data_IF_839718709918
#
_entry.id   IF_839718709918
#
_cell.length_a   1.000
_cell.length_b   1.000
_cell.length_c   1.000
_cell.angle_alpha   90.00
_cell.angle_beta   90.00
_cell.angle_gamma   90.00
#
_symmetry.space_group_name_H-M   'P 1'
#
loop_
_entity.id
_entity.type
_entity.pdbx_description
1 polymer ?
#
# COMPACT_ATOMS: atom_id res chain seq x y z
N UNK A 1 10.04 13.27 -25.39
CA UNK A 1 9.76 12.14 -26.87
C UNK A 1 10.19 10.90 -26.42
N UNK A 2 9.20 10.12 -26.87
CA UNK A 2 9.46 8.64 -26.27
C UNK A 2 10.80 7.95 -27.13
N UNK A 3 11.79 7.06 -27.60
CA UNK A 3 12.70 6.41 -27.65
C UNK A 3 11.39 5.09 -28.25
N UNK A 4 11.61 4.85 -29.52
CA UNK A 4 11.51 3.26 -29.78
C UNK A 4 12.19 2.13 -29.24
N UNK A 5 12.78 2.39 -28.42
CA UNK A 5 13.64 1.30 -27.46
C UNK A 5 12.63 1.02 -26.27
N UNK A 6 11.84 2.39 -26.00
CA UNK A 6 11.21 2.20 -24.70
C UNK A 6 10.65 1.71 -24.48
N UNK A 7 10.30 0.66 -23.18
CA UNK A 7 8.78 -0.47 -22.79
C UNK A 7 7.92 0.16 -22.58
N UNK A 8 7.41 2.10 -22.81
CA UNK A 8 6.15 2.55 -22.17
C UNK A 8 5.26 2.90 -23.35
N UNK A 9 5.38 2.70 -24.45
CA UNK A 9 4.66 2.64 -25.81
C UNK A 9 3.98 1.32 -26.06
N UNK A 10 4.47 0.28 -25.77
CA UNK A 10 4.05 -0.94 -26.53
C UNK A 10 3.45 -1.66 -25.32
N UNK A 11 2.54 -2.54 -25.11
CA UNK A 11 2.52 -3.55 -24.00
C UNK A 11 3.10 -4.25 -23.80
N UNK A 12 4.22 -4.95 -25.02
CA UNK A 12 5.54 -5.32 -24.44
C UNK A 12 6.91 -4.97 -24.84
N UNK A 13 7.75 -5.78 -24.52
CA UNK A 13 9.25 -5.12 -25.91
C UNK A 13 9.10 -5.33 -26.91
N UNK A 14 9.89 -4.47 -27.84
CA UNK A 14 9.64 -4.17 -29.15
C UNK A 14 10.97 -5.21 -29.87
N UNK A 15 10.50 -6.09 -30.58
CA UNK A 15 11.38 -6.79 -31.18
C UNK A 15 12.00 -6.16 -32.37
N UNK A 16 13.27 -5.97 -32.40
CA UNK A 16 14.30 -5.59 -33.63
C UNK A 16 14.63 -6.24 -35.17
N UNK A 17 14.82 -6.07 -35.99
CA UNK A 17 15.29 -6.64 -37.22
C UNK A 17 17.03 -6.42 -36.74
N UNK A 18 17.88 -7.28 -37.19
CA UNK A 18 19.13 -7.42 -37.26
C UNK A 18 20.07 -6.01 -37.88
N UNK A 19 20.69 -5.10 -37.37
CA UNK A 19 20.80 -3.85 -37.55
C UNK A 19 20.32 -2.59 -37.84
N UNK A 20 19.05 -2.80 -37.42
CA UNK A 20 17.74 -1.52 -37.19
C UNK A 20 18.86 -0.83 -36.21
N UNK A 21 18.46 0.67 -36.73
CA UNK A 21 19.13 1.75 -35.97
C UNK A 21 17.92 1.78 -34.31
N UNK A 22 18.08 1.58 -33.84
CA UNK A 22 17.48 1.46 -32.24
C UNK A 22 17.37 3.20 -31.49
N UNK A 23 17.98 4.13 -31.90
CA UNK A 23 18.17 5.93 -31.87
C UNK A 23 17.11 6.96 -32.22
N UNK A 24 16.31 6.11 -33.25
CA UNK A 24 15.10 6.56 -33.49
C UNK A 24 13.61 6.56 -32.39
N UNK A 25 12.92 7.78 -32.89
CA UNK A 25 11.75 8.01 -31.96
C UNK A 25 10.58 7.39 -32.45
N UNK A 26 9.58 7.64 -31.51
CA UNK A 26 8.12 6.73 -32.25
C UNK A 26 7.71 7.74 -32.95
N UNK A 27 7.82 8.95 -32.81
CA UNK A 27 7.51 10.65 -34.22
C UNK A 27 7.91 9.74 -34.74
N UNK A 28 9.32 9.15 -35.70
CA UNK A 28 9.87 9.49 -36.86
C UNK A 28 9.62 8.18 -37.46
N UNK A 29 8.33 7.58 -37.00
CA UNK A 29 8.25 6.29 -37.45
C UNK A 29 6.22 6.86 -37.59
N UNK A 30 5.89 8.14 -37.65
CA UNK A 30 4.75 8.39 -37.96
C UNK A 30 4.80 9.34 -39.10
N UNK A 31 4.04 9.42 -40.22
CA UNK A 31 4.30 10.16 -41.65
C UNK A 31 2.98 11.26 -41.06
N UNK A 32 4.10 12.69 -41.28
CA UNK A 32 2.96 13.78 -40.35
C UNK A 32 2.24 14.21 -41.22
N UNK A 33 2.20 14.02 -42.51
CA UNK A 33 1.31 14.93 -43.69
C UNK A 33 0.08 13.52 -43.33
N UNK A 34 -0.22 12.28 -43.92
CA UNK A 34 -1.11 11.63 -43.59
C UNK A 34 -1.60 11.60 -41.95
N UNK A 35 -1.03 11.65 -40.74
CA UNK A 35 -1.11 11.14 -39.64
C UNK A 35 -1.41 9.70 -39.37
N UNK A 36 -0.64 9.05 -40.30
CA UNK A 36 -0.61 7.29 -40.17
C UNK A 36 0.90 6.85 -40.05
N UNK A 37 0.63 5.30 -39.44
CA UNK A 37 2.35 5.03 -39.44
C UNK A 37 3.16 4.47 -41.02
N UNK A 38 4.33 5.01 -40.95
CA UNK A 38 4.85 4.64 -42.14
C UNK A 38 5.14 3.64 -41.94
N UNK A 39 4.37 2.90 -42.82
CA UNK A 39 4.81 1.39 -42.89
C UNK A 39 5.97 0.81 -43.56
N UNK A 40 6.71 1.36 -44.57
CA UNK A 40 7.78 1.11 -45.08
C UNK A 40 9.23 1.08 -43.58
N UNK A 41 9.34 2.29 -42.70
CA UNK A 41 10.06 2.57 -41.22
C UNK A 41 9.92 1.18 -40.45
N UNK A 42 8.36 1.14 -40.43
CA UNK A 42 8.06 -0.03 -39.62
C UNK A 42 8.37 -1.84 -40.05
N UNK A 43 8.13 -2.04 -41.14
CA UNK A 43 8.23 -2.91 -41.76
C UNK A 43 9.97 -3.43 -41.79
N UNK A 44 10.62 -2.42 -41.81
CA UNK A 44 12.15 -2.43 -41.59
C UNK A 44 13.11 -2.17 -40.76
N UNK A 45 12.15 -1.94 -39.91
CA UNK A 45 12.95 -1.78 -38.40
C UNK A 45 12.27 -2.89 -37.32
N UNK A 46 11.37 -3.60 -37.35
CA UNK A 46 10.48 -4.24 -36.15
C UNK A 46 10.13 -5.57 -37.00
N UNK A 47 10.46 -6.86 -36.19
CA UNK A 47 10.00 -7.85 -36.64
C UNK A 47 8.67 -8.16 -36.44
N UNK A 48 7.68 -8.93 -37.23
CA UNK A 48 6.19 -9.43 -37.55
C UNK A 48 5.89 -8.87 -36.34
N UNK A 49 6.00 -9.81 -35.48
CA UNK A 49 5.14 -9.67 -34.30
C UNK A 49 5.01 -8.07 -33.62
N UNK A 50 6.11 -7.39 -33.75
CA UNK A 50 5.64 -6.09 -33.02
C UNK A 50 5.56 -4.95 -34.09
N UNK A 51 5.37 -5.69 -35.49
CA UNK A 51 4.81 -4.73 -36.43
C UNK A 51 3.19 -4.96 -36.57
N UNK A 52 2.89 -5.71 -36.07
CA UNK A 52 1.52 -5.93 -36.13
C UNK A 52 0.59 -5.12 -35.06
N UNK A 53 1.47 -5.51 -33.50
CA UNK A 53 1.09 -4.13 -32.41
C UNK A 53 1.06 -3.00 -32.62
N UNK A 54 1.87 -2.59 -33.51
CA UNK A 54 2.52 -0.93 -33.54
C UNK A 54 1.29 -0.53 -34.48
N UNK A 55 1.31 -1.51 -35.79
CA UNK A 55 -0.29 -1.06 -36.63
C UNK A 55 -1.61 -0.70 -36.48
N UNK A 56 -1.72 -1.50 -35.12
CA UNK A 56 -2.86 -1.81 -34.06
C UNK A 56 -3.21 -0.65 -33.92
N UNK A 57 -2.09 0.34 -33.43
CA UNK A 57 -2.50 1.30 -32.30
C UNK A 57 -3.09 2.46 -33.23
N UNK A 58 -4.03 3.39 -32.59
CA UNK A 58 -4.89 4.32 -33.52
C UNK A 58 -3.92 5.13 -33.14
N UNK A 59 -3.21 6.48 -34.03
CA UNK A 59 -3.25 6.84 -33.84
C UNK A 59 -3.87 8.78 -33.68
N UNK A 60 -4.06 8.77 -32.07
CA UNK A 60 -4.61 10.29 -32.31
C UNK A 60 -4.64 11.27 -33.11
N UNK A 61 -5.72 12.14 -33.00
CA UNK A 61 -5.07 13.40 -34.02
C UNK A 61 -4.10 13.95 -33.42
N UNK A 62 -2.67 14.35 -34.11
CA UNK A 62 -1.90 14.87 -33.65
C UNK A 62 -1.70 16.35 -33.44
N UNK A 63 -2.77 17.11 -33.45
CA UNK A 63 -3.14 18.01 -33.02
C UNK A 63 -3.22 18.11 -31.61
N UNK A 64 -3.67 17.44 -31.12
CA UNK A 64 -4.43 17.04 -29.83
C UNK A 64 -2.94 17.66 -28.79
N UNK A 65 -3.13 17.98 -27.79
CA UNK A 65 -2.04 18.55 -26.92
C UNK A 65 -2.13 17.21 -25.82
N UNK A 66 -0.46 17.35 -25.56
CA UNK A 66 -0.25 15.88 -24.59
C UNK A 66 -1.47 16.70 -23.64
N UNK A 67 -1.41 15.17 -22.73
CA UNK A 67 -2.13 15.71 -21.48
C UNK A 67 -1.42 14.77 -20.55
N UNK A 68 -1.11 15.01 -19.14
CA UNK A 68 -0.92 14.25 -17.94
C UNK A 68 -1.80 13.53 -17.70
N UNK A 69 -1.92 11.86 -17.86
CA UNK A 69 -3.18 11.02 -17.64
C UNK A 69 -2.43 10.22 -15.63
N UNK A 70 -3.18 10.21 -14.63
CA UNK A 70 -3.20 9.57 -13.64
C UNK A 70 -3.68 7.92 -13.78
N UNK A 71 -2.90 7.03 -14.21
CA UNK A 71 -3.21 5.57 -14.43
C UNK A 71 -3.29 4.89 -13.19
N UNK A 72 -3.41 5.28 -12.03
CA UNK A 72 -3.58 4.58 -10.40
C UNK A 72 -5.64 4.85 -10.78
N UNK A 73 -5.61 5.41 -11.54
CA UNK A 73 -7.84 5.81 -11.24
C UNK A 73 -8.34 5.80 -12.29
N UNK A 74 -9.92 4.82 -12.78
CA UNK A 74 -10.72 4.76 -13.95
C UNK A 74 -10.73 6.48 -14.62
N UNK A 75 -10.27 7.52 -13.62
CA UNK A 75 -11.14 8.76 -14.40
C UNK A 75 -9.86 9.63 -14.61
N UNK A 76 -8.48 8.68 -14.54
CA UNK A 76 -7.11 9.32 -15.41
C UNK A 76 -6.40 10.43 -14.53
N UNK A 77 -7.35 10.30 -13.53
CA UNK A 77 -7.01 12.66 -12.79
C UNK A 77 -5.97 12.24 -12.05
N UNK A 78 -5.14 12.89 -11.89
CA UNK A 78 -4.32 13.51 -10.93
C UNK A 78 -5.19 13.17 -9.02
N UNK A 79 -4.83 12.59 -8.00
CA UNK A 79 -5.55 13.24 -6.95
C UNK A 79 -4.58 12.84 -5.91
N UNK A 80 -4.35 13.66 -4.97
CA UNK A 80 -3.18 13.61 -3.63
C UNK A 80 -3.83 12.10 -2.70
N UNK A 81 -5.15 11.67 -2.93
CA UNK A 81 -5.66 9.94 -2.17
C UNK A 81 -4.64 9.26 -2.93
N UNK A 82 -4.63 9.17 -4.40
CA UNK A 82 -4.64 8.05 -5.10
C UNK A 82 -2.92 8.28 -5.41
N UNK A 83 -2.16 9.09 -4.99
CA UNK A 83 -0.73 9.59 -5.19
C UNK A 83 -0.10 9.15 -3.57
N UNK A 84 -1.41 9.17 -2.52
CA UNK A 84 -0.70 8.27 -1.04
C UNK A 84 -0.77 7.04 -1.33
N UNK A 85 -1.93 6.46 -1.66
CA UNK A 85 -1.84 5.18 -1.98
C UNK A 85 -0.82 4.54 -2.89
N UNK A 86 -0.17 5.48 -3.88
CA UNK A 86 0.68 4.58 -4.69
C UNK A 86 2.45 4.81 -4.01
N UNK A 87 2.39 6.06 -2.27
CA UNK A 87 3.54 6.14 -2.08
C UNK A 87 3.52 4.82 -0.89
N UNK A 88 2.28 4.60 -0.64
CA UNK A 88 2.19 3.32 0.89
C UNK A 88 2.60 2.13 -0.15
N UNK A 89 2.00 2.01 -1.02
CA UNK A 89 2.73 0.67 -2.14
C UNK A 89 4.14 0.50 -2.24
N UNK A 90 4.58 1.55 -2.69
CA UNK A 90 5.84 1.63 -2.69
C UNK A 90 7.13 0.94 -1.40
N UNK A 91 6.86 2.34 -0.64
CA UNK A 91 7.12 1.71 0.96
C UNK A 91 6.72 0.62 1.64
N UNK A 92 5.78 0.10 1.07
CA UNK A 92 5.69 -1.80 1.30
C UNK A 92 4.74 -2.55 0.78
N UNK A 93 6.12 -3.04 0.04
CA UNK A 93 5.39 -3.82 -1.14
C UNK A 93 4.49 -4.82 -0.81
N UNK A 94 4.37 -5.38 0.39
CA UNK A 94 3.95 -6.79 0.86
C UNK A 94 2.41 -6.62 1.36
N UNK A 95 1.91 -5.29 1.05
CA UNK A 95 0.80 -5.50 1.65
C UNK A 95 -0.38 -5.05 0.81
N UNK A 96 -0.88 -6.40 0.09
CA UNK A 96 -2.21 -5.86 -0.74
C UNK A 96 -3.17 -5.84 -0.37
N UNK A 97 -4.13 -4.30 -1.47
CA UNK A 97 -4.58 -3.33 -0.96
C UNK A 97 -6.47 -4.17 -0.86
N UNK A 98 -6.51 -4.40 -1.38
CA UNK A 98 -8.20 -5.27 -1.53
C UNK A 98 -8.73 -5.93 -0.19
N UNK A 99 -7.68 -7.12 0.40
CA UNK A 99 -7.95 -7.23 1.67
C UNK A 99 -7.67 -7.30 2.59
N UNK A 100 -7.09 -6.09 2.65
CA UNK A 100 -6.54 -5.61 3.81
C UNK A 100 -7.66 -3.94 4.19
N UNK A 101 -8.08 -3.47 3.23
CA UNK A 101 -8.58 -2.40 3.19
C UNK A 101 -10.57 -2.85 3.01
N UNK A 102 -10.87 -3.91 2.95
CA UNK A 102 -11.83 -4.82 3.35
C UNK A 102 -11.87 -4.87 5.27
N UNK A 103 -10.64 -5.77 5.31
CA UNK A 103 -10.89 -6.18 6.39
C UNK A 103 -10.39 -5.55 8.24
N UNK A 104 -10.03 -4.29 7.48
CA UNK A 104 -9.68 -2.97 8.43
C UNK A 104 -11.11 -2.78 8.63
N UNK A 105 -12.24 -2.79 7.51
CA UNK A 105 -13.22 -1.78 7.69
C UNK A 105 -14.26 -2.91 8.85
N UNK A 106 -14.38 -4.34 8.01
CA UNK A 106 -14.75 -4.58 9.41
C UNK A 106 -14.04 -4.87 11.04
N UNK A 107 -13.32 -4.92 10.86
CA UNK A 107 -12.50 -4.53 12.37
C UNK A 107 -13.28 -3.24 12.76
N UNK A 108 -12.65 -2.54 12.56
CA UNK A 108 -13.57 -1.08 12.72
C UNK A 108 -14.73 -1.28 13.54
N UNK A 109 -15.55 -2.12 12.52
CA UNK A 109 -17.22 -1.86 12.59
C UNK A 109 -17.51 -2.58 13.75
N UNK A 110 -16.32 -3.57 14.30
CA UNK A 110 -16.44 -4.60 15.59
C UNK A 110 -15.90 -3.81 17.06
N UNK A 111 -14.99 -2.95 16.49
CA UNK A 111 -14.61 -1.74 17.84
C UNK A 111 -15.76 -0.86 18.07
N UNK A 112 -16.18 0.25 16.87
CA UNK A 112 -17.63 0.94 17.54
C UNK A 112 -18.41 0.65 17.92
N UNK A 113 -18.81 -0.82 17.46
CA UNK A 113 -19.96 -1.67 17.87
C UNK A 113 -20.05 -1.98 19.26
N UNK A 114 -18.60 -2.13 20.02
CA UNK A 114 -18.48 -2.10 21.39
C UNK A 114 -19.06 -1.64 22.65
N UNK A 115 -20.40 -2.57 23.37
CA UNK A 115 -21.14 -1.75 24.38
C UNK A 115 -19.77 -1.11 25.73
N UNK A 116 -19.04 -0.22 25.69
CA UNK A 116 -17.63 0.15 26.12
C UNK A 116 -18.04 1.95 26.46
N UNK A 117 -17.65 2.63 27.48
CA UNK A 117 -17.30 3.87 27.09
C UNK A 117 -16.40 4.20 26.06
N UNK A 118 -17.12 5.58 25.37
CA UNK A 118 -16.36 6.32 24.42
C UNK A 118 -15.11 6.66 24.87
N UNK A 119 -14.64 6.89 25.57
CA UNK A 119 -12.82 6.88 26.17
C UNK A 119 -12.09 5.54 25.87
N UNK A 120 -12.77 4.24 26.06
CA UNK A 120 -11.80 2.61 25.78
C UNK A 120 -11.85 2.87 24.18
N UNK A 121 -13.19 2.89 23.32
CA UNK A 121 -13.52 2.75 22.01
C UNK A 121 -12.29 3.92 21.29
N UNK A 122 -12.66 5.21 21.51
CA UNK A 122 -11.21 6.06 20.92
C UNK A 122 -9.60 5.97 21.52
N UNK A 123 -9.89 4.88 23.30
CA UNK A 123 -8.27 4.53 23.27
C UNK A 123 -7.86 3.21 22.02
N UNK A 124 -9.00 2.16 22.27
CA UNK A 124 -8.18 1.15 21.05
C UNK A 124 -8.31 1.19 19.78
N UNK A 125 -9.20 2.78 19.07
CA UNK A 125 -8.34 3.20 18.16
C UNK A 125 -7.34 3.86 17.63
N UNK A 126 -6.86 4.51 18.92
CA UNK A 126 -5.74 5.39 18.90
C UNK A 126 -4.43 3.86 18.96
N UNK A 127 -4.83 2.95 19.93
CA UNK A 127 -3.57 2.37 20.14
C UNK A 127 -3.27 0.88 18.38
N UNK A 128 -4.91 1.03 17.79
CA UNK A 128 -4.82 0.38 17.06
C UNK A 128 -3.81 1.16 15.24
N UNK A 129 -4.18 2.34 15.36
CA UNK A 129 -3.55 2.98 14.71
C UNK A 129 -2.36 3.58 15.11
N UNK A 130 -1.74 3.35 15.73
CA UNK A 130 -0.41 3.45 16.61
C UNK A 130 -0.22 4.79 16.60
N UNK A 131 -0.73 5.55 16.81
CA UNK A 131 -0.83 6.95 17.40
C UNK A 131 -0.51 7.41 18.94
N UNK A 132 -0.55 6.70 20.05
CA UNK A 132 -0.20 6.78 21.25
C UNK A 132 0.82 7.12 21.53
N UNK A 133 1.73 7.99 22.02
CA UNK A 133 2.45 8.80 22.50
C UNK A 133 3.37 8.00 23.13
N UNK A 134 4.06 6.75 22.76
CA UNK A 134 4.85 6.02 23.16
C UNK A 134 6.59 6.35 22.79
N UNK A 135 7.46 6.43 23.06
CA UNK A 135 8.83 6.84 22.96
C UNK A 135 9.27 6.46 21.46
N UNK A 136 8.93 5.11 21.22
CA UNK A 136 8.86 4.57 19.97
C UNK A 136 8.39 5.46 18.76
N UNK A 137 7.46 6.23 19.20
CA UNK A 137 6.57 7.04 18.51
C UNK A 137 6.89 8.29 17.96
N UNK A 138 7.32 8.66 19.45
CA UNK A 138 7.93 9.96 19.44
C UNK A 138 9.84 10.37 19.07
N UNK A 139 10.31 9.10 19.01
CA UNK A 139 11.56 8.99 18.06
C UNK A 139 10.98 8.89 16.46
N UNK A 140 9.75 8.59 15.96
CA UNK A 140 9.98 8.40 14.96
C UNK A 140 9.80 10.10 14.25
N UNK A 141 8.77 10.56 15.18
CA UNK A 141 8.75 12.40 15.59
C UNK A 141 9.80 13.32 15.48
N UNK A 142 10.89 12.66 15.57
CA UNK A 142 12.19 13.49 15.97
C UNK A 142 12.53 14.31 17.33
N UNK A 143 11.62 13.23 18.24
CA UNK A 143 11.75 13.90 19.88
C UNK A 143 13.11 13.22 20.15
N UNK A 144 13.98 13.52 20.77
CA UNK A 144 15.19 13.23 21.47
C UNK A 144 14.85 13.01 22.82
N UNK A 145 14.26 11.40 22.59
CA UNK A 145 13.54 10.48 23.99
C UNK A 145 14.87 9.09 23.13
N UNK A 146 15.23 8.81 24.97
CA UNK A 146 15.15 7.24 24.53
C UNK A 146 14.35 5.97 24.59
N UNK A 147 14.55 5.13 23.38
CA UNK A 147 13.10 4.53 22.97
C UNK A 147 12.55 3.52 23.75
N UNK A 148 13.80 2.55 25.19
CA UNK A 148 13.33 1.83 25.83
C UNK A 148 12.30 2.14 27.05
N UNK A 149 11.97 0.98 27.15
CA UNK A 149 10.52 0.92 28.08
C UNK A 149 10.86 1.00 29.10
N UNK A 150 10.41 2.34 30.22
CA UNK A 150 10.84 2.65 31.79
C UNK A 150 10.46 1.45 32.39
N UNK A 151 9.11 1.04 32.13
CA UNK A 151 8.69 -0.06 32.79
C UNK A 151 9.47 -1.65 33.05
N UNK A 152 9.75 -1.85 31.91
CA UNK A 152 10.80 -3.44 31.98
C UNK A 152 12.49 -3.33 31.62
N UNK A 153 12.70 -1.70 30.81
CA UNK A 153 14.20 -1.40 30.78
C UNK A 153 14.64 -2.75 30.15
N UNK A 154 14.27 -3.56 28.79
CA UNK A 154 14.07 -4.69 28.07
C UNK A 154 14.02 -4.03 26.87
N UNK A 155 13.04 -3.91 25.97
CA UNK A 155 12.56 -3.56 24.93
C UNK A 155 12.41 -2.35 25.03
N UNK A 156 12.07 -1.51 23.34
CA UNK A 156 11.73 0.01 22.98
C UNK A 156 10.01 -0.23 23.33
N UNK A 157 9.90 0.85 23.83
CA UNK A 157 8.23 1.55 23.98
C UNK A 157 7.39 1.42 22.57
N UNK A 158 7.32 0.52 22.67
CA UNK A 158 5.94 0.42 21.48
C UNK A 158 4.56 -0.05 22.37
N UNK A 159 3.88 0.58 20.88
CA UNK A 159 2.48 0.67 21.51
C UNK A 159 1.83 -0.93 21.93
N UNK A 160 2.78 -2.07 21.07
CA UNK A 160 2.40 -3.30 21.47
C UNK A 160 2.98 -3.75 22.44
N UNK A 161 4.38 -3.85 22.87
CA UNK A 161 4.92 -3.77 24.06
C UNK A 161 4.19 -3.04 24.94
N UNK A 162 4.64 -2.10 25.41
CA UNK A 162 3.67 -1.67 26.63
C UNK A 162 1.95 -2.38 27.11
N UNK A 163 1.30 -2.08 26.38
CA UNK A 163 0.04 -3.07 26.55
C UNK A 163 0.16 -4.76 26.61
N UNK A 164 1.17 -5.26 25.91
CA UNK A 164 0.97 -6.69 25.53
C UNK A 164 1.79 -7.56 26.33
N UNK A 165 3.33 -6.97 25.58
CA UNK A 165 4.10 -7.89 25.86
C UNK A 165 5.07 -7.34 27.22
N UNK A 166 4.93 -6.16 27.27
CA UNK A 166 5.89 -5.39 28.62
C UNK A 166 4.99 -6.09 29.50
N UNK A 167 6.39 -7.26 30.18
CA UNK A 167 5.95 -8.01 31.84
C UNK A 167 5.10 -7.52 32.88
N UNK A 168 5.08 -6.00 32.80
CA UNK A 168 3.55 -5.38 33.94
C UNK A 168 2.48 -5.65 32.84
N UNK A 169 2.01 -5.37 31.68
CA UNK A 169 1.13 -5.63 30.96
C UNK A 169 1.01 -7.34 31.00
N UNK A 170 1.83 -8.09 30.59
CA UNK A 170 1.47 -9.46 30.97
C UNK A 170 0.64 -9.83 32.24
N UNK A 171 1.68 -9.52 33.52
CA UNK A 171 0.86 -9.70 34.79
C UNK A 171 -0.52 -9.03 34.52
N UNK A 172 -0.90 -8.08 34.18
CA UNK A 172 -2.65 -7.29 34.76
C UNK A 172 -3.14 -8.35 33.14
N UNK A 173 -3.11 -8.59 32.49
CA UNK A 173 -4.07 -9.34 31.67
C UNK A 173 -4.18 -11.16 31.77
N UNK A 174 -3.10 -11.68 32.97
CA UNK A 174 -3.24 -12.90 33.92
C UNK A 174 -4.15 -12.95 34.65
N UNK A 175 -4.25 -11.48 35.50
CA UNK A 175 -5.74 -11.21 36.35
C UNK A 175 -6.86 -11.41 35.69
N UNK A 176 -6.88 -11.14 34.30
CA UNK A 176 -8.27 -11.29 33.41
C UNK A 176 -8.52 -12.44 32.97
N UNK A 177 -9.63 -13.43 33.85
CA UNK A 177 -10.01 -14.71 33.28
C UNK A 177 -9.91 -14.59 31.61
N UNK A 178 -9.65 -15.64 31.20
CA UNK A 178 -10.23 -15.84 29.63
C UNK A 178 -9.13 -16.24 28.46
N UNK A 179 -9.23 -16.50 27.40
CA UNK A 179 -8.90 -16.96 26.46
C UNK A 179 -7.80 -15.52 25.77
N UNK A 180 -7.67 -14.44 26.64
CA UNK A 180 -6.73 -13.62 26.32
C UNK A 180 -5.40 -13.92 26.26
N UNK A 181 -5.18 -14.14 27.54
CA UNK A 181 -3.72 -14.84 28.30
C UNK A 181 -2.87 -15.83 27.29
N UNK A 182 -3.48 -16.35 26.59
CA UNK A 182 -2.46 -17.48 25.89
C UNK A 182 -2.16 -16.85 24.72
N UNK A 183 -2.40 -15.70 23.99
CA UNK A 183 -1.95 -15.21 22.56
C UNK A 183 -0.47 -14.63 22.22
N UNK A 184 0.38 -15.80 22.08
CA UNK A 184 1.49 -15.51 22.12
C UNK A 184 1.62 -14.09 20.91
N UNK A 185 2.44 -13.63 21.42
CA UNK A 185 2.46 -11.81 20.40
C UNK A 185 4.11 -12.10 19.77
N UNK A 186 4.35 -12.48 18.40
CA UNK A 186 5.18 -12.65 17.74
C UNK A 186 4.74 -11.48 16.53
N UNK A 187 4.03 -10.34 16.70
CA UNK A 187 3.23 -9.66 15.56
C UNK A 187 3.91 -8.63 15.90
N UNK A 188 4.59 -7.68 14.91
CA UNK A 188 5.23 -6.82 14.67
C UNK A 188 4.02 -4.90 15.28
N UNK A 189 2.81 -5.27 15.33
CA UNK A 189 1.87 -3.94 15.53
C UNK A 189 1.10 -4.53 16.63
N UNK A 190 0.64 -3.69 17.04
CA UNK A 190 -0.82 -3.88 18.06
C UNK A 190 -2.07 -4.46 17.17
N UNK A 191 -2.28 -3.46 15.75
CA UNK A 191 -3.17 -3.58 15.27
C UNK A 191 -3.23 -4.84 14.84
N UNK A 192 -1.98 -5.75 14.35
CA UNK A 192 -2.43 -6.99 13.52
C UNK A 192 -2.45 -8.26 15.21
N UNK A 193 -1.88 -8.02 16.30
CA UNK A 193 -2.25 -8.25 17.70
C UNK A 193 -3.96 -8.20 17.96
N UNK A 194 -4.18 -7.27 17.76
CA UNK A 194 -5.90 -6.77 17.80
C UNK A 194 -6.93 -7.83 17.04
N UNK A 195 -6.18 -7.80 15.90
CA UNK A 195 -7.04 -8.42 14.92
C UNK A 195 -7.29 -9.87 15.06
N UNK A 196 -5.84 -10.63 15.53
CA UNK A 196 -5.83 -11.52 15.95
C UNK A 196 -7.05 -12.05 16.92
N UNK A 197 -6.82 -11.17 17.97
CA UNK A 197 -7.82 -11.39 19.49
C UNK A 197 -8.80 -11.81 19.07
N UNK A 198 -9.48 -11.04 18.01
CA UNK A 198 -11.04 -10.63 17.53
C UNK A 198 -11.12 -11.53 16.86
N UNK A 199 -10.40 -12.42 15.55
CA UNK A 199 -10.33 -13.52 14.95
C UNK A 199 -11.10 -14.55 16.20
N UNK A 200 -10.33 -14.39 17.04
CA UNK A 200 -9.97 -15.86 18.32
C UNK A 200 -11.47 -15.81 19.61
N UNK A 201 -11.76 -14.77 19.62
CA UNK A 201 -12.78 -14.34 20.74
C UNK A 201 -14.37 -14.23 19.96
N UNK A 202 -15.09 -14.81 20.49
CA UNK A 202 -16.20 -14.51 20.25
C UNK A 202 -16.96 -13.17 20.55
N UNK A 203 -17.95 -12.53 19.91
CA UNK A 203 -18.40 -11.25 20.22
C UNK A 203 -18.86 -11.22 21.49
N UNK A 204 -19.12 -12.32 21.86
CA UNK A 204 -19.97 -12.21 23.27
C UNK A 204 -18.76 -12.85 24.63
N UNK A 205 -18.07 -13.29 24.02
CA UNK A 205 -16.70 -13.31 25.21
C UNK A 205 -16.14 -11.91 25.20
N UNK A 206 -15.81 -11.11 24.23
CA UNK A 206 -15.25 -9.93 24.48
C UNK A 206 -16.17 -8.89 25.20
N UNK A 207 -17.40 -8.83 24.78
CA UNK A 207 -18.36 -7.99 25.40
C UNK A 207 -18.12 -8.35 26.83
N UNK A 208 -18.63 -9.71 27.19
CA UNK A 208 -18.44 -9.99 28.64
C UNK A 208 -17.51 -9.50 29.44
N UNK A 209 -15.92 -9.05 28.94
CA UNK A 209 -14.73 -8.64 29.73
C UNK A 209 -14.76 -7.31 29.66
N UNK A 210 -15.76 -6.47 29.43
CA UNK A 210 -15.74 -5.22 29.88
C UNK A 210 -14.70 -4.26 29.30
N UNK A 211 -14.29 -4.58 27.96
CA UNK A 211 -13.05 -3.65 27.01
C UNK A 211 -13.85 -3.32 25.89
#
# INVERSE_FOLDING_TARGET
MIGINTHKWLSRSPNFKAGADKSLKVADLIDTITNQWDRGKVHTIFEPDTREDILKLKLSNVASRDRLLWKENKANKFSVRTAYQVALRLHHPQIGEHSLASMDRKMWKRIWSLNVPPKVRNFMWWACSNILPTKANLVQKKVQVDPICTVCGQHEETTGHILWECPLARNMWALVRGRIQKTSSSKASFFLLMRQMMERLSREEFLSYGL
#
